data_IF_272242631911
#
_entry.id   IF_272242631911
#
_cell.length_a   1.000
_cell.length_b   1.000
_cell.length_c   1.000
_cell.angle_alpha   90.00
_cell.angle_beta   90.00
_cell.angle_gamma   90.00
#
_symmetry.space_group_name_H-M   'P 1'
#
loop_
_entity.id
_entity.type
_entity.pdbx_description
1 polymer ?
#
# COMPACT_ATOMS: atom_id res chain seq x y z
N UNK A 1 -55.17 -12.81 -13.93
CA UNK A 1 -54.85 -11.52 -13.46
C UNK A 1 -53.80 -11.61 -12.53
N UNK A 2 -52.62 -10.69 -12.40
CA UNK A 2 -51.69 -11.49 -12.27
C UNK A 2 -50.81 -11.91 -11.06
N UNK A 3 -50.02 -12.92 -11.82
CA UNK A 3 -49.09 -13.83 -10.60
C UNK A 3 -47.68 -13.10 -11.05
N UNK A 4 -47.10 -12.14 -9.72
CA UNK A 4 -46.01 -11.66 -9.73
C UNK A 4 -44.98 -12.49 -8.84
N UNK A 5 -43.94 -13.07 -9.74
CA UNK A 5 -42.78 -13.79 -9.02
C UNK A 5 -41.99 -12.98 -9.13
N UNK A 6 -41.42 -12.54 -7.88
CA UNK A 6 -40.15 -11.00 -7.90
C UNK A 6 -38.69 -11.80 -7.69
N UNK A 7 -38.34 -12.80 -9.05
CA UNK A 7 -37.24 -13.48 -8.65
C UNK A 7 -36.08 -12.42 -7.89
N UNK A 8 -35.88 -12.42 -6.77
CA UNK A 8 -34.29 -11.98 -6.33
C UNK A 8 -33.31 -12.51 -7.06
N UNK A 9 -32.61 -12.29 -7.98
CA UNK A 9 -31.56 -13.28 -8.08
C UNK A 9 -30.63 -12.33 -7.20
N UNK A 10 -30.27 -13.16 -6.26
CA UNK A 10 -29.35 -12.82 -5.05
C UNK A 10 -28.01 -13.61 -5.81
N UNK A 11 -27.39 -12.58 -6.63
CA UNK A 11 -25.88 -13.02 -7.23
C UNK A 11 -24.92 -12.54 -5.51
N UNK A 12 -24.53 -13.20 -5.02
CA UNK A 12 -23.51 -13.35 -4.05
C UNK A 12 -22.09 -12.78 -4.52
N UNK A 13 -21.80 -11.44 -5.25
CA UNK A 13 -20.72 -11.25 -5.40
C UNK A 13 -19.66 -11.02 -3.97
N UNK A 14 -18.80 -12.01 -4.60
CA UNK A 14 -17.44 -12.41 -4.11
C UNK A 14 -16.14 -12.04 -3.94
N UNK A 15 -15.65 -10.98 -3.40
CA UNK A 15 -14.59 -9.95 -3.24
C UNK A 15 -13.16 -9.82 -3.63
N UNK A 16 -12.06 -9.43 -4.15
CA UNK A 16 -10.70 -9.37 -4.14
C UNK A 16 -9.82 -8.44 -4.46
N UNK A 17 -8.63 -8.40 -4.07
CA UNK A 17 -7.31 -7.44 -4.74
C UNK A 17 -7.23 -7.52 -5.87
N UNK A 18 -7.77 -8.90 -6.53
CA UNK A 18 -7.86 -7.93 -8.47
C UNK A 18 -9.12 -7.66 -8.50
N UNK A 19 -9.59 -6.72 -9.64
CA UNK A 19 -11.32 -6.24 -9.50
C UNK A 19 -12.30 -7.37 -9.32
N UNK A 20 -13.15 -6.68 -8.33
CA UNK A 20 -14.18 -7.79 -8.06
C UNK A 20 -14.56 -8.33 -9.17
N UNK A 21 -14.92 -8.52 -10.73
CA UNK A 21 -15.25 -8.82 -11.63
C UNK A 21 -14.62 -10.01 -12.26
N UNK A 22 -13.27 -9.77 -11.65
CA UNK A 22 -11.89 -10.93 -11.79
C UNK A 22 -11.72 -12.05 -10.85
N UNK A 23 -12.36 -12.13 -9.41
CA UNK A 23 -12.19 -12.81 -8.20
C UNK A 23 -13.24 -13.83 -8.52
N UNK A 24 -13.94 -14.07 -10.13
CA UNK A 24 -14.57 -15.57 -10.24
C UNK A 24 -14.12 -16.63 -10.62
N UNK A 25 -14.58 -17.81 -10.53
CA UNK A 25 -14.19 -18.84 -10.70
C UNK A 25 -13.64 -19.09 -11.98
N UNK A 26 -14.86 -19.00 -13.03
CA UNK A 26 -14.56 -18.96 -14.54
C UNK A 26 -13.25 -17.72 -15.09
N UNK A 27 -12.79 -16.57 -14.32
CA UNK A 27 -11.96 -16.09 -14.81
C UNK A 27 -10.31 -16.37 -14.24
N UNK A 28 -10.20 -16.82 -12.98
CA UNK A 28 -9.13 -17.45 -12.88
C UNK A 28 -9.25 -18.66 -13.00
N UNK A 29 -9.69 -19.46 -13.98
CA UNK A 29 -9.57 -20.50 -14.45
C UNK A 29 -8.77 -20.43 -15.81
N UNK A 30 -9.42 -18.76 -16.60
CA UNK A 30 -9.17 -18.37 -17.86
C UNK A 30 -7.26 -17.76 -17.38
N UNK A 31 -7.48 -17.06 -16.71
CA UNK A 31 -5.93 -16.17 -16.48
C UNK A 31 -6.81 -15.18 -17.41
N UNK A 32 -7.71 -14.47 -17.62
CA UNK A 32 -7.85 -12.94 -18.25
C UNK A 32 -9.07 -12.12 -17.51
N UNK A 33 -7.77 -11.22 -16.80
CA UNK A 33 -8.66 -10.05 -15.83
C UNK A 33 -8.84 -9.12 -16.92
N UNK A 34 -10.04 -8.93 -17.77
CA UNK A 34 -10.14 -7.91 -18.63
C UNK A 34 -11.69 -7.72 -18.62
N UNK A 35 -12.34 -6.96 -17.43
CA UNK A 35 -13.58 -6.71 -17.36
C UNK A 35 -13.78 -5.47 -18.18
N UNK A 36 -15.40 -5.43 -18.32
CA UNK A 36 -15.87 -4.57 -19.32
C UNK A 36 -15.77 -3.42 -18.36
N UNK A 37 -16.46 -2.32 -19.26
CA UNK A 37 -15.92 -0.64 -18.94
C UNK A 37 -17.19 -1.10 -18.50
N UNK A 38 -18.21 -0.41 -19.34
CA UNK A 38 -19.65 -0.33 -19.21
C UNK A 38 -20.41 -1.22 -18.77
N UNK A 39 -22.13 -1.34 -17.92
CA UNK A 39 -22.50 -2.45 -18.29
C UNK A 39 -23.32 -2.92 -19.89
N UNK A 40 -23.38 -3.82 -20.38
CA UNK A 40 -23.35 -4.19 -21.74
C UNK A 40 -24.50 -4.98 -21.66
N UNK A 41 -25.39 -5.20 -23.25
CA UNK A 41 -26.43 -5.99 -22.55
C UNK A 41 -25.29 -7.62 -22.83
N UNK A 42 -24.81 -7.76 -23.79
CA UNK A 42 -23.96 -8.97 -23.94
C UNK A 42 -22.47 -9.03 -22.97
N UNK A 43 -22.42 -9.62 -21.80
CA UNK A 43 -21.30 -10.20 -21.32
C UNK A 43 -19.77 -10.04 -21.71
N UNK A 44 -18.79 -9.35 -21.48
CA UNK A 44 -17.72 -9.37 -23.00
C UNK A 44 -17.54 -8.49 -23.98
N UNK A 45 -18.45 -7.76 -24.22
CA UNK A 45 -18.63 -6.88 -25.70
C UNK A 45 -18.05 -5.81 -25.29
N UNK A 46 -17.38 -4.92 -24.43
CA UNK A 46 -16.46 -3.91 -24.07
C UNK A 46 -15.74 -4.27 -23.27
N UNK A 47 -15.29 -5.37 -23.46
CA UNK A 47 -13.64 -5.35 -22.14
C UNK A 47 -12.79 -4.62 -22.22
N UNK A 48 -11.95 -4.42 -21.21
CA UNK A 48 -10.97 -2.90 -21.45
C UNK A 48 -11.73 -1.74 -22.07
N UNK A 49 -13.06 -1.35 -22.32
CA UNK A 49 -13.73 -0.36 -22.84
C UNK A 49 -13.16 -0.37 -24.50
N UNK A 50 -13.17 -1.40 -24.89
CA UNK A 50 -13.02 -1.35 -26.02
C UNK A 50 -13.76 -0.87 -26.97
N UNK A 51 -15.32 -0.70 -27.08
CA UNK A 51 -16.10 -0.53 -28.20
C UNK A 51 -15.87 0.91 -28.28
N UNK A 52 -15.66 2.02 -27.30
CA UNK A 52 -15.18 3.29 -26.79
C UNK A 52 -13.65 3.68 -27.31
N UNK A 53 -12.90 2.67 -27.46
CA UNK A 53 -11.27 2.95 -27.53
C UNK A 53 -10.28 3.28 -26.81
N UNK A 54 -10.84 3.25 -25.44
CA UNK A 54 -10.50 3.35 -24.23
C UNK A 54 -9.14 2.18 -24.29
N UNK A 55 -9.25 1.30 -24.80
CA UNK A 55 -8.35 -0.03 -23.90
C UNK A 55 -8.47 -1.34 -24.60
N UNK A 56 -7.96 -2.05 -24.38
CA UNK A 56 -7.65 -3.42 -25.31
C UNK A 56 -7.10 -4.57 -24.25
N UNK A 57 -7.62 -5.92 -24.16
CA UNK A 57 -7.05 -6.80 -23.43
C UNK A 57 -5.81 -7.59 -23.97
N UNK A 58 -5.13 -7.03 -23.36
CA UNK A 58 -3.75 -7.82 -24.09
C UNK A 58 -2.59 -8.96 -23.49
N UNK A 59 -1.82 -9.48 -23.86
CA UNK A 59 -0.60 -10.32 -22.78
C UNK A 59 -0.44 -9.46 -21.83
N UNK A 60 0.24 -9.91 -20.43
CA UNK A 60 0.58 -9.19 -19.65
C UNK A 60 2.46 -9.44 -20.00
N UNK A 61 2.98 -8.62 -19.71
CA UNK A 61 4.48 -8.73 -19.93
C UNK A 61 4.88 -7.96 -18.42
N UNK A 62 5.77 -9.34 -17.82
CA UNK A 62 6.47 -9.28 -16.70
C UNK A 62 7.76 -9.49 -16.55
N UNK A 63 8.40 -9.03 -15.92
CA UNK A 63 10.30 -9.40 -15.92
C UNK A 63 10.28 -10.47 -15.67
N UNK A 64 10.86 -11.24 -16.81
CA UNK A 64 11.84 -12.21 -16.36
C UNK A 64 13.24 -11.93 -16.42
N UNK A 65 14.48 -11.60 -15.99
CA UNK A 65 15.59 -10.83 -15.66
C UNK A 65 15.76 -11.79 -14.32
N UNK A 66 16.55 -12.73 -14.18
CA UNK A 66 17.39 -12.82 -12.98
C UNK A 66 16.80 -12.25 -11.80
N UNK A 67 17.08 -12.40 -10.72
CA UNK A 67 16.64 -11.65 -9.31
C UNK A 67 18.14 -11.86 -8.99
N UNK A 68 18.22 -11.57 -7.56
CA UNK A 68 19.83 -11.39 -6.79
C UNK A 68 19.36 -12.91 -5.78
N UNK A 69 20.54 -14.13 -5.55
CA UNK A 69 20.67 -14.73 -5.41
C UNK A 69 19.80 -15.32 -3.79
N UNK A 70 19.63 -14.20 -2.94
CA UNK A 70 19.13 -13.88 -1.76
C UNK A 70 17.40 -15.13 -1.55
N UNK A 71 17.23 -14.96 -2.70
CA UNK A 71 15.71 -15.68 -3.14
C UNK A 71 16.05 -17.27 -3.73
N UNK A 72 15.96 -18.73 -3.30
CA UNK A 72 16.44 -19.78 -3.50
C UNK A 72 14.90 -20.61 -3.93
N UNK A 73 14.00 -20.02 -4.02
CA UNK A 73 12.93 -20.38 -3.17
C UNK A 73 11.52 -20.72 -5.19
N UNK A 74 12.56 -20.13 -6.56
CA UNK A 74 11.54 -19.94 -7.22
C UNK A 74 10.83 -21.10 -7.81
N UNK A 75 9.60 -20.90 -8.01
CA UNK A 75 8.53 -21.68 -8.64
C UNK A 75 7.18 -21.81 -6.85
N UNK A 76 7.64 -21.22 -5.85
CA UNK A 76 7.30 -21.18 -4.46
C UNK A 76 6.08 -20.21 -4.02
N UNK A 77 6.01 -19.02 -4.96
CA UNK A 77 5.22 -17.96 -4.21
C UNK A 77 4.56 -17.17 -5.53
N UNK A 78 3.39 -16.75 -4.89
CA UNK A 78 2.35 -16.21 -5.65
C UNK A 78 3.11 -14.86 -6.41
N UNK A 79 3.85 -14.27 -5.69
CA UNK A 79 4.24 -13.01 -6.14
C UNK A 79 5.73 -12.62 -7.24
N UNK A 80 6.41 -14.14 -7.63
CA UNK A 80 7.01 -14.60 -8.49
C UNK A 80 6.54 -13.90 -9.94
N UNK A 81 7.21 -13.14 -10.79
CA UNK A 81 6.82 -12.62 -12.15
C UNK A 81 5.56 -12.07 -12.03
N UNK A 82 4.75 -11.24 -11.19
CA UNK A 82 3.60 -11.09 -10.99
C UNK A 82 2.84 -10.03 -11.74
N UNK A 83 1.47 -9.81 -12.09
CA UNK A 83 0.45 -11.29 -11.75
C UNK A 83 0.50 -12.47 -12.12
N UNK A 84 1.67 -13.12 -12.97
CA UNK A 84 0.95 -14.45 -13.59
C UNK A 84 1.11 -15.70 -13.42
N UNK A 85 1.02 -15.75 -11.98
CA UNK A 85 0.46 -16.83 -10.98
C UNK A 85 -1.01 -16.84 -10.82
N UNK A 86 -1.63 -15.62 -11.00
CA UNK A 86 -3.62 -15.86 -11.38
C UNK A 86 -3.78 -15.12 -12.83
N UNK A 87 -3.15 -14.23 -13.55
CA UNK A 87 -3.52 -13.35 -15.16
C UNK A 87 -1.90 -13.49 -15.72
N UNK A 88 -2.58 -13.84 -16.68
CA UNK A 88 -1.85 -13.92 -18.06
C UNK A 88 -1.99 -12.69 -19.17
N UNK A 89 -3.40 -12.10 -18.99
CA UNK A 89 -4.22 -11.12 -19.75
C UNK A 89 -4.48 -10.41 -19.05
N UNK A 90 -4.34 -8.81 -19.26
CA UNK A 90 -5.05 -7.40 -18.10
C UNK A 90 -5.47 -6.44 -19.65
N UNK A 91 -6.39 -6.17 -19.04
CA UNK A 91 -6.59 -4.09 -19.82
C UNK A 91 -5.19 -3.38 -20.13
N UNK A 92 -4.76 -2.98 -21.36
CA UNK A 92 -3.78 -1.63 -21.80
C UNK A 92 -5.30 -0.75 -22.02
N UNK A 93 -4.70 0.18 -21.45
CA UNK A 93 -5.36 1.22 -21.78
C UNK A 93 -4.99 2.53 -22.88
N UNK A 94 -5.12 3.05 -23.73
CA UNK A 94 -5.02 3.82 -24.94
C UNK A 94 -5.09 4.89 -23.70
N UNK A 95 -4.08 5.89 -24.44
CA UNK A 95 -3.37 7.14 -24.28
C UNK A 95 -3.39 7.54 -22.72
N UNK A 96 -4.62 8.64 -22.32
CA UNK A 96 -4.33 8.96 -20.86
C UNK A 96 -5.55 7.99 -20.09
N UNK A 97 -5.90 7.56 -20.59
CA UNK A 97 -7.00 6.59 -20.13
C UNK A 97 -6.48 5.13 -18.81
N UNK A 98 -6.71 5.03 -17.90
CA UNK A 98 -6.08 4.38 -16.81
C UNK A 98 -7.31 3.38 -16.07
N UNK A 99 -6.87 2.88 -15.42
CA UNK A 99 -7.72 2.09 -14.16
C UNK A 99 -7.70 0.25 -15.33
N UNK A 100 -8.64 -0.56 -14.14
CA UNK A 100 -8.35 -1.97 -14.42
C UNK A 100 -9.21 -2.44 -15.30
N UNK A 101 -10.51 -1.38 -15.86
CA UNK A 101 -11.44 -1.80 -16.91
C UNK A 101 -10.95 -0.46 -18.15
N UNK A 102 -9.92 0.11 -17.94
CA UNK A 102 -10.06 1.72 -18.89
C UNK A 102 -11.04 2.73 -18.36
N UNK A 103 -11.66 2.53 -17.54
CA UNK A 103 -12.82 3.63 -17.38
C UNK A 103 -12.38 4.80 -16.66
N UNK A 104 -10.97 4.80 -15.76
CA UNK A 104 -10.41 6.08 -15.54
C UNK A 104 -9.16 6.62 -16.14
N UNK A 105 -9.08 7.72 -15.79
CA UNK A 105 -7.65 8.70 -16.04
C UNK A 105 -6.33 8.69 -15.27
N UNK A 106 -5.40 8.63 -15.97
CA UNK A 106 -4.09 8.82 -15.40
C UNK A 106 -3.87 9.91 -14.85
N UNK A 107 -2.95 9.33 -13.38
CA UNK A 107 -2.31 10.63 -12.60
C UNK A 107 -2.26 11.95 -13.40
N UNK A 108 -2.41 13.23 -12.76
CA UNK A 108 -3.30 14.42 -13.39
C UNK A 108 -3.98 14.50 -14.93
N UNK A 109 -4.62 13.78 -15.10
CA UNK A 109 -5.46 13.74 -15.75
C UNK A 109 -7.37 13.29 -15.20
N UNK A 110 -8.15 14.54 -15.52
CA UNK A 110 -9.65 14.08 -15.90
C UNK A 110 -10.28 14.52 -16.42
N UNK A 111 -11.85 14.11 -16.36
CA UNK A 111 -12.97 14.73 -16.84
C UNK A 111 -13.12 12.89 -18.46
N UNK A 112 -14.54 13.18 -18.63
CA UNK A 112 -14.66 11.85 -19.31
C UNK A 112 -13.60 11.75 -20.60
N UNK A 113 -13.10 12.31 -20.80
CA UNK A 113 -12.22 11.75 -22.20
C UNK A 113 -10.59 11.92 -21.62
N UNK A 114 -10.14 11.95 -20.41
CA UNK A 114 -9.28 12.08 -19.94
C UNK A 114 -8.22 13.55 -20.58
N UNK A 115 -8.88 14.55 -21.38
CA UNK A 115 -7.95 15.54 -21.88
C UNK A 115 -8.09 16.83 -20.72
N UNK A 116 -8.51 16.78 -19.49
CA UNK A 116 -8.79 17.59 -18.72
C UNK A 116 -6.86 17.70 -17.59
N UNK A 117 -6.68 18.22 -17.82
CA UNK A 117 -4.83 18.41 -16.45
C UNK A 117 -5.69 18.44 -15.47
N UNK A 118 -4.94 18.52 -14.20
CA UNK A 118 -5.46 18.57 -12.94
C UNK A 118 -3.85 18.33 -12.30
N UNK A 119 -4.05 18.99 -11.14
CA UNK A 119 -2.43 19.39 -10.60
C UNK A 119 -3.14 19.66 -8.88
N UNK A 120 -2.98 18.52 -8.54
CA UNK A 120 -2.38 18.35 -6.88
C UNK A 120 -1.87 18.71 -6.05
N UNK A 121 -1.60 19.34 -4.84
CA UNK A 121 -0.51 19.87 -3.82
C UNK A 121 -0.50 19.14 -2.81
N UNK A 122 0.37 18.00 -2.46
CA UNK A 122 1.06 17.53 -1.09
C UNK A 122 1.35 18.80 -0.19
N UNK A 123 0.52 18.75 0.89
CA UNK A 123 1.31 20.14 1.83
C UNK A 123 1.75 19.63 3.04
N UNK A 124 2.45 20.09 3.50
CA UNK A 124 2.76 20.17 5.49
C UNK A 124 1.24 19.78 5.82
N UNK A 125 0.74 18.70 6.80
CA UNK A 125 -0.05 18.84 7.84
C UNK A 125 -0.04 19.82 9.08
N UNK A 126 0.91 20.51 9.48
CA UNK A 126 0.91 21.38 10.05
C UNK A 126 0.80 23.13 9.15
N UNK A 127 0.58 22.98 8.33
CA UNK A 127 -0.04 24.26 7.85
C UNK A 127 -0.93 24.15 6.71
N UNK A 128 -1.88 23.03 7.31
CA UNK A 128 -3.02 22.84 7.07
C UNK A 128 -4.10 23.93 7.85
N UNK A 129 -4.81 24.07 7.33
CA UNK A 129 -6.14 25.37 8.65
C UNK A 129 -7.03 23.99 9.49
N UNK A 130 -7.53 24.16 10.43
CA UNK A 130 -8.23 23.86 11.52
C UNK A 130 -9.35 22.98 10.83
N UNK A 131 -10.30 23.65 9.54
CA UNK A 131 -11.37 23.02 8.79
C UNK A 131 -10.56 22.08 7.79
N UNK A 132 -9.08 22.09 7.34
CA UNK A 132 -8.46 21.05 6.30
C UNK A 132 -8.18 20.00 7.01
N UNK A 133 -7.48 19.94 8.27
CA UNK A 133 -7.07 19.02 9.08
C UNK A 133 -8.05 18.29 9.60
N UNK A 134 -9.17 19.01 10.26
CA UNK A 134 -10.89 18.16 10.66
C UNK A 134 -11.19 17.32 9.46
N UNK A 135 -10.87 17.88 7.83
CA UNK A 135 -11.04 17.26 7.06
C UNK A 135 -10.46 16.11 6.81
N UNK A 136 -9.53 15.87 6.60
CA UNK A 136 -8.59 15.42 6.90
C UNK A 136 -8.20 14.05 7.64
N UNK A 137 -8.61 14.01 8.79
CA UNK A 137 -8.98 12.81 9.69
C UNK A 137 -10.01 12.25 9.22
N UNK A 138 -11.30 13.07 9.24
CA UNK A 138 -12.65 12.38 8.68
C UNK A 138 -12.55 11.77 7.70
N UNK A 139 -11.84 12.07 7.06
CA UNK A 139 -11.94 11.25 5.71
C UNK A 139 -10.97 9.96 5.42
N UNK A 140 -9.92 10.56 6.12
CA UNK A 140 -9.04 8.81 6.24
C UNK A 140 -9.94 7.62 7.34
N UNK A 141 -10.87 8.06 8.37
CA UNK A 141 -12.07 7.21 8.99
C UNK A 141 -13.06 7.07 8.45
N UNK A 142 -13.33 7.40 7.09
CA UNK A 142 -14.41 7.54 6.29
C UNK A 142 -13.84 6.36 5.31
N UNK A 143 -12.67 6.50 4.58
CA UNK A 143 -11.80 5.65 4.12
C UNK A 143 -11.27 3.53 4.97
N UNK A 144 -11.14 3.95 6.00
CA UNK A 144 -11.34 3.20 7.29
C UNK A 144 -12.29 2.38 7.26
N UNK A 145 -13.55 2.89 6.90
CA UNK A 145 -14.82 2.10 7.20
C UNK A 145 -15.55 2.64 5.99
N UNK A 146 -15.70 2.62 4.19
CA UNK A 146 -15.70 2.67 3.38
C UNK A 146 -15.21 1.39 2.50
N UNK A 147 -15.97 0.50 2.27
CA UNK A 147 -15.60 -0.96 1.71
C UNK A 147 -15.00 -0.40 0.38
N UNK A 148 -14.14 -0.98 -0.03
CA UNK A 148 -13.40 -0.79 -1.44
C UNK A 148 -14.35 -0.86 -2.90
N UNK A 149 -14.11 -0.29 -3.36
CA UNK A 149 -15.86 -0.07 -4.54
C UNK A 149 -14.97 -1.39 -5.15
N UNK A 150 -13.78 -1.23 -5.60
CA UNK A 150 -13.45 -2.38 -6.92
C UNK A 150 -12.28 -3.24 -6.77
N UNK A 151 -11.69 -3.34 -6.01
CA UNK A 151 -10.19 -4.18 -5.39
C UNK A 151 -10.97 -4.15 -4.04
N UNK A 152 -10.89 -5.40 -3.13
CA UNK A 152 -10.84 -5.69 -1.96
C UNK A 152 -9.42 -7.01 -1.80
N UNK A 153 -9.77 -8.15 -0.91
CA UNK A 153 -8.52 -8.59 -0.48
C UNK A 153 -8.75 -10.24 -0.86
N UNK A 154 -7.46 -11.15 -1.16
CA UNK A 154 -7.09 -12.57 -0.67
C UNK A 154 -6.60 -13.21 0.24
N UNK A 155 -7.37 -14.08 0.95
CA UNK A 155 -7.01 -14.95 1.95
C UNK A 155 -6.56 -15.91 2.17
N UNK A 156 -6.34 -17.01 0.85
CA UNK A 156 -5.85 -17.76 0.31
C UNK A 156 -4.45 -18.12 -1.16
N UNK A 157 -3.66 -18.62 -0.88
CA UNK A 157 -2.80 -18.60 -1.74
C UNK A 157 -3.14 -19.36 -3.25
N UNK A 158 -2.66 -19.52 -4.38
CA UNK A 158 -3.27 -19.56 -5.55
C UNK A 158 -3.48 -21.13 -5.65
N UNK A 159 -2.78 -21.86 -4.71
CA UNK A 159 -3.18 -23.22 -4.99
C UNK A 159 -4.78 -23.70 -4.06
N UNK A 160 -4.77 -23.18 -2.87
CA UNK A 160 -5.97 -22.72 -2.27
C UNK A 160 -7.41 -21.49 -2.38
N UNK A 161 -7.20 -21.08 -3.58
CA UNK A 161 -7.54 -19.91 -4.08
C UNK A 161 -9.79 -20.37 -4.54
N UNK A 162 -9.35 -21.81 -4.75
CA UNK A 162 -10.55 -22.00 -5.62
C UNK A 162 -11.77 -22.63 -4.53
N UNK A 163 -11.08 -22.31 -2.97
CA UNK A 163 -11.85 -23.01 -1.68
C UNK A 163 -11.66 -24.79 -1.46
N UNK A 164 -12.55 -25.65 -0.61
CA UNK A 164 -12.37 -26.90 -0.44
C UNK A 164 -13.25 -27.43 -1.63
N UNK A 165 -14.01 -26.85 -2.32
CA UNK A 165 -14.62 -27.59 -2.80
C UNK A 165 -14.55 -27.08 -4.85
N UNK A 166 -13.49 -26.37 -4.83
CA UNK A 166 -13.00 -26.05 -6.25
C UNK A 166 -13.84 -25.12 -6.95
N UNK A 167 -15.01 -24.59 -5.77
CA UNK A 167 -16.16 -23.67 -6.57
C UNK A 167 -16.35 -22.30 -6.36
N UNK A 168 -15.12 -21.73 -4.43
CA UNK A 168 -15.47 -20.65 -3.62
C UNK A 168 -14.62 -19.90 -3.76
N UNK A 169 -14.12 -19.21 -4.17
CA UNK A 169 -13.05 -18.47 -4.46
C UNK A 169 -12.90 -17.43 -2.84
N UNK A 170 -11.42 -17.98 -2.71
CA UNK A 170 -11.26 -17.67 -1.49
C UNK A 170 -10.73 -16.32 -1.51
N UNK A 171 -11.69 -15.01 -1.44
CA UNK A 171 -11.57 -13.66 -1.28
C UNK A 171 -12.58 -12.93 -0.39
N UNK A 172 -12.45 -11.50 0.60
CA UNK A 172 -13.34 -11.07 1.13
C UNK A 172 -13.16 -9.53 0.95
N UNK A 173 -14.13 -9.10 1.26
CA UNK A 173 -14.68 -7.46 1.37
C UNK A 173 -13.21 -6.58 2.66
N UNK A 174 -13.29 -5.69 1.72
CA UNK A 174 -12.15 -5.05 2.70
C UNK A 174 -12.22 -3.69 2.45
N UNK A 175 -12.29 -3.08 3.45
CA UNK A 175 -12.17 -1.09 3.72
C UNK A 175 -11.24 -0.50 2.68
N UNK A 176 -10.81 1.04 2.01
CA UNK A 176 -10.22 1.16 0.90
C UNK A 176 -8.89 1.29 2.50
N UNK A 177 -9.14 1.91 3.58
CA UNK A 177 -7.91 2.06 4.17
C UNK A 177 -7.23 0.62 4.47
N UNK A 178 -7.82 -0.15 4.60
CA UNK A 178 -7.36 -1.68 5.24
C UNK A 178 -6.79 -2.51 3.47
N UNK A 179 -7.28 -2.16 2.49
CA UNK A 179 -6.30 -2.41 0.95
C UNK A 179 -5.53 -2.20 1.04
N UNK A 180 -4.95 -0.90 1.53
CA UNK A 180 -4.02 0.11 1.64
C UNK A 180 -3.14 -0.65 2.94
N UNK A 181 -3.70 -0.93 3.67
CA UNK A 181 -2.53 -1.98 4.51
C UNK A 181 -2.62 -3.74 4.15
N UNK A 182 -3.53 -4.07 3.54
CA UNK A 182 -3.00 -5.56 3.67
C UNK A 182 -1.99 -5.44 2.01
N UNK A 183 -2.50 -4.68 1.02
CA UNK A 183 -1.10 -4.42 -0.13
C UNK A 183 0.31 -4.57 0.43
N UNK A 184 0.43 -3.74 1.61
CA UNK A 184 1.66 -3.61 2.07
C UNK A 184 1.84 -5.30 2.88
N UNK A 185 1.09 -5.74 3.95
CA UNK A 185 1.43 -7.14 4.47
C UNK A 185 1.55 -7.59 3.01
N UNK A 186 1.11 -7.71 2.25
CA UNK A 186 1.06 -8.72 0.81
C UNK A 186 2.53 -8.83 0.64
N UNK A 187 3.02 -7.50 0.03
CA UNK A 187 4.72 -7.19 -0.48
C UNK A 187 5.72 -7.33 0.79
N UNK A 188 5.21 -7.43 2.00
CA UNK A 188 6.46 -8.36 2.65
C UNK A 188 6.14 -9.59 3.58
N UNK A 189 5.07 -9.84 3.54
CA UNK A 189 4.69 -11.31 3.93
C UNK A 189 5.94 -12.30 3.74
N UNK A 190 6.34 -13.50 4.22
CA UNK A 190 7.30 -14.36 3.97
C UNK A 190 6.68 -15.30 2.66
N UNK A 191 7.64 -16.33 2.24
CA UNK A 191 7.52 -17.29 1.38
C UNK A 191 6.79 -18.57 2.19
N UNK A 192 5.69 -18.95 2.20
CA UNK A 192 5.28 -20.39 2.81
C UNK A 192 5.94 -21.63 1.90
N UNK A 193 6.55 -22.37 2.60
CA UNK A 193 7.21 -23.11 2.38
C UNK A 193 6.67 -24.54 2.78
N UNK A 194 5.79 -24.76 3.48
CA UNK A 194 4.90 -25.86 3.79
C UNK A 194 4.35 -25.93 5.27
N UNK A 195 3.18 -26.97 5.59
CA UNK A 195 2.98 -27.28 6.68
C UNK A 195 4.30 -27.76 7.40
N UNK A 196 4.67 -27.64 8.76
CA UNK A 196 5.69 -27.80 9.96
C UNK A 196 7.16 -27.66 9.44
N UNK A 197 7.26 -26.66 7.86
CA UNK A 197 8.24 -26.07 7.70
C UNK A 197 8.44 -24.62 8.17
N UNK A 198 9.82 -24.17 8.35
CA UNK A 198 9.81 -22.60 8.21
C UNK A 198 9.29 -22.00 7.21
N UNK A 199 8.53 -20.68 7.15
CA UNK A 199 8.04 -20.08 6.19
C UNK A 199 9.66 -19.08 6.02
N UNK A 200 10.08 -18.54 4.72
CA UNK A 200 11.10 -17.73 4.34
C UNK A 200 11.06 -16.42 4.71
N UNK A 201 12.15 -15.97 5.28
CA UNK A 201 11.86 -14.24 5.49
C UNK A 201 12.92 -13.40 4.67
N UNK A 202 14.07 -13.95 3.83
CA UNK A 202 15.02 -13.71 3.31
C UNK A 202 14.42 -12.67 2.09
N UNK A 203 13.34 -12.21 2.06
CA UNK A 203 12.52 -11.75 0.82
C UNK A 203 11.69 -10.58 1.45
N UNK A 204 11.51 -9.42 0.42
CA UNK A 204 10.16 -8.07 0.50
C UNK A 204 10.62 -7.98 -0.86
N UNK A 205 9.32 -7.45 -1.20
CA UNK A 205 9.30 -6.91 -2.91
C UNK A 205 8.89 -5.43 -2.53
N UNK A 206 9.13 -4.56 -1.86
CA UNK A 206 8.81 -3.22 -1.12
C UNK A 206 9.90 -2.74 -0.36
N UNK A 207 10.83 -3.17 0.35
CA UNK A 207 12.00 -2.88 1.10
C UNK A 207 13.49 -3.23 0.86
N UNK A 208 13.86 -2.62 1.62
CA UNK A 208 15.50 -3.30 1.13
C UNK A 208 16.21 -3.45 -0.60
N UNK A 209 15.13 -2.74 -1.32
CA UNK A 209 16.10 -3.43 -2.71
C UNK A 209 15.74 -1.53 -3.71
N UNK A 210 16.02 -1.70 -4.79
CA UNK A 210 15.64 -0.41 -6.24
C UNK A 210 13.93 0.09 -5.66
N UNK A 211 13.24 -0.87 -5.48
CA UNK A 211 11.90 -0.93 -6.12
C UNK A 211 11.29 0.24 -5.18
N UNK A 212 12.05 0.30 -3.59
CA UNK A 212 11.20 0.92 -2.54
C UNK A 212 10.37 1.78 -2.35
N UNK A 213 11.47 3.04 -3.29
CA UNK A 213 10.56 4.38 -3.29
C UNK A 213 9.47 4.42 -4.85
N UNK A 214 9.71 3.83 -5.32
CA UNK A 214 8.69 3.22 -6.76
C UNK A 214 7.35 2.59 -6.00
N UNK A 215 7.63 1.70 -5.36
CA UNK A 215 6.18 0.92 -4.88
C UNK A 215 5.64 1.71 -3.86
N UNK A 216 6.11 2.45 -2.62
CA UNK A 216 5.77 3.44 -1.74
C UNK A 216 5.17 4.56 -2.55
N UNK A 217 5.64 5.28 -3.70
CA UNK A 217 5.11 6.24 -4.12
C UNK A 217 3.75 5.87 -5.08
N UNK A 218 3.65 4.18 -5.64
CA UNK A 218 2.37 3.92 -6.25
C UNK A 218 1.32 3.56 -4.92
N UNK A 219 1.68 3.35 -3.97
CA UNK A 219 0.88 2.90 -2.94
C UNK A 219 -0.14 3.95 -2.18
N UNK A 220 0.89 5.12 -2.43
CA UNK A 220 0.39 6.59 -2.13
C UNK A 220 -0.61 7.31 -2.97
N UNK A 221 -0.46 6.85 -4.49
CA UNK A 221 -0.96 7.17 -5.37
C UNK A 221 -2.26 6.62 -5.64
N UNK A 222 -2.40 4.93 -5.36
CA UNK A 222 -3.12 4.51 -4.47
C UNK A 222 -4.67 5.07 -4.01
N UNK A 223 -4.60 4.85 -2.59
CA UNK A 223 -5.06 5.03 -1.83
C UNK A 223 -5.06 6.91 -1.60
N UNK A 224 -4.96 7.75 -2.45
CA UNK A 224 -4.95 9.34 -2.53
C UNK A 224 -5.76 9.14 -4.33
N UNK A 225 -5.96 8.43 -4.54
CA UNK A 225 -6.69 7.95 -5.70
C UNK A 225 -8.27 7.26 -5.54
N UNK A 226 -8.20 6.63 -4.19
CA UNK A 226 -9.18 5.77 -3.92
C UNK A 226 -9.96 6.95 -2.90
N UNK A 227 -9.22 7.37 -2.10
CA UNK A 227 -9.86 8.65 -1.45
C UNK A 227 -10.61 9.52 -2.17
N UNK A 228 -10.17 10.24 -3.74
CA UNK A 228 -10.57 10.77 -4.41
C UNK A 228 -11.99 10.77 -5.32
N UNK A 229 -11.57 9.43 -5.61
CA UNK A 229 -13.41 9.12 -5.79
C UNK A 229 -14.13 9.07 -4.93
N UNK A 230 -13.68 8.28 -3.54
CA UNK A 230 -14.71 7.82 -2.02
C UNK A 230 -15.37 9.05 -2.35
N UNK A 231 -14.63 10.67 -2.15
CA UNK A 231 -15.34 11.90 -2.26
C UNK A 231 -15.38 12.83 -3.02
N UNK A 232 -15.50 11.95 -4.68
CA UNK A 232 -16.14 12.54 -5.67
C UNK A 232 -15.11 14.31 -5.76
N UNK A 233 -13.90 13.87 -5.35
CA UNK A 233 -13.15 15.49 -4.86
C UNK A 233 -12.07 15.20 -5.77
N UNK A 234 -11.53 15.56 -7.29
CA UNK A 234 -10.46 14.94 -7.84
C UNK A 234 -8.81 15.63 -7.32
N UNK A 235 -9.24 17.21 -6.18
CA UNK A 235 -8.46 18.05 -5.85
C UNK A 235 -8.36 17.67 -4.53
N UNK A 236 -8.82 16.55 -3.84
CA UNK A 236 -7.94 15.67 -2.49
C UNK A 236 -6.39 15.55 -2.63
N UNK A 237 -5.90 15.51 -1.96
CA UNK A 237 -4.67 15.28 -1.56
C UNK A 237 -4.07 14.98 -0.41
N UNK A 238 -2.91 14.09 -0.30
CA UNK A 238 -2.41 13.59 0.79
C UNK A 238 -1.45 14.49 1.37
N UNK A 239 -1.46 15.21 2.52
CA UNK A 239 -0.36 15.73 3.12
C UNK A 239 0.68 15.23 3.80
N UNK A 240 1.44 15.67 4.21
CA UNK A 240 3.21 14.75 4.58
C UNK A 240 3.00 15.50 6.14
N UNK A 241 3.52 14.96 6.52
CA UNK A 241 4.68 15.10 8.02
C UNK A 241 6.22 14.87 7.89
N UNK A 242 6.77 16.83 7.83
CA UNK A 242 7.94 16.51 8.20
C UNK A 242 8.88 16.07 9.41
N UNK A 243 9.12 14.73 8.95
CA UNK A 243 9.88 14.16 10.47
C UNK A 243 11.27 14.59 10.84
N UNK A 244 11.74 15.34 9.67
CA UNK A 244 13.40 15.78 9.94
C UNK A 244 13.21 17.08 11.13
N UNK A 245 13.18 16.75 11.90
CA UNK A 245 12.54 17.78 12.98
C UNK A 245 13.93 18.04 14.48
N UNK A 246 14.40 16.68 14.34
CA UNK A 246 15.71 16.87 15.43
C UNK A 246 14.84 16.75 16.88
N UNK A 247 13.68 16.68 16.63
CA UNK A 247 12.67 16.32 17.93
C UNK A 247 12.67 14.82 18.83
N UNK A 248 12.91 14.63 19.63
CA UNK A 248 12.08 13.77 20.36
C UNK A 248 11.32 13.51 20.76
N UNK A 249 9.84 14.17 20.44
CA UNK A 249 8.55 13.92 20.46
C UNK A 249 7.82 14.23 18.89
N UNK A 250 6.73 13.50 19.13
CA UNK A 250 5.93 13.55 17.99
C UNK A 250 4.90 14.84 17.73
N UNK A 251 5.11 15.42 16.53
CA UNK A 251 4.65 17.06 16.57
C UNK A 251 3.25 16.94 16.37
N UNK A 252 2.61 15.98 15.14
CA UNK A 252 1.67 15.25 14.89
C UNK A 252 0.57 14.61 15.70
N UNK A 253 1.24 14.04 17.23
CA UNK A 253 0.49 13.39 18.01
C UNK A 253 -0.28 13.90 18.53
N UNK A 254 -1.06 15.04 18.35
CA UNK A 254 -2.18 15.63 18.97
C UNK A 254 -4.01 15.11 18.67
N UNK A 255 -4.43 14.92 19.41
CA UNK A 255 -5.77 15.08 18.81
C UNK A 255 -6.98 15.82 18.29
N UNK A 256 -6.67 16.86 17.66
CA UNK A 256 -6.70 17.58 16.04
C UNK A 256 -5.82 17.03 15.00
N UNK A 257 -4.91 15.92 15.56
CA UNK A 257 -4.27 15.69 14.51
C UNK A 257 -4.28 13.97 14.71
N UNK A 258 -2.80 13.22 14.37
CA UNK A 258 -3.08 11.73 14.42
C UNK A 258 -3.40 11.26 16.02
N UNK A 259 -3.74 11.67 16.51
CA UNK A 259 -3.99 11.71 18.36
C UNK A 259 -2.77 11.55 19.06
N UNK A 260 -3.01 11.91 20.06
CA UNK A 260 -2.52 11.85 21.20
C UNK A 260 -1.91 10.80 22.52
N UNK A 261 -1.61 10.94 23.05
CA UNK A 261 -1.06 9.86 23.46
C UNK A 261 -2.13 9.33 25.09
N UNK A 262 -2.55 7.96 25.13
CA UNK A 262 -3.62 7.38 26.23
C UNK A 262 -3.39 8.29 27.42
N UNK A 263 -3.66 8.61 28.33
CA UNK A 263 -3.72 8.73 30.08
C UNK A 263 -3.74 7.18 30.96
N UNK A 264 -4.63 6.49 29.87
CA UNK A 264 -4.61 5.93 30.57
C UNK A 264 -3.29 4.03 30.22
N UNK A 265 -3.11 4.15 29.17
CA UNK A 265 -2.05 2.91 28.92
C UNK A 265 -1.15 4.14 27.81
N UNK A 266 -0.13 3.88 28.21
CA UNK A 266 1.47 4.91 27.35
C UNK A 266 1.50 4.45 26.78
N UNK A 267 1.31 2.90 26.14
CA UNK A 267 0.73 2.40 24.96
C UNK A 267 0.01 2.77 23.41
N UNK A 268 -0.84 3.59 23.86
CA UNK A 268 -2.46 3.65 22.89
C UNK A 268 -2.79 5.19 22.82
N UNK A 269 -3.07 5.33 21.79
CA UNK A 269 -4.02 6.35 21.70
C UNK A 269 -4.71 6.99 22.16
N UNK A 270 -4.98 8.14 22.89
CA UNK A 270 -5.95 9.05 23.36
C UNK A 270 -7.16 8.61 22.99
N UNK A 271 -8.26 8.57 23.53
CA UNK A 271 -9.77 7.95 23.45
C UNK A 271 -10.69 9.25 22.68
N UNK A 272 -9.60 10.43 22.80
CA UNK A 272 -10.62 11.56 22.58
C UNK A 272 -10.67 12.04 20.20
N UNK A 273 -9.20 11.10 20.09
CA UNK A 273 -8.89 10.92 19.04
C UNK A 273 -9.74 9.89 18.28
N UNK A 274 -10.45 9.96 17.06
CA UNK A 274 -10.48 8.85 16.18
C UNK A 274 -10.42 7.58 16.12
N UNK A 275 -8.75 7.97 15.92
CA UNK A 275 -7.74 6.65 15.36
C UNK A 275 -7.73 5.64 16.93
N UNK A 276 -8.39 6.49 17.85
CA UNK A 276 -8.23 5.29 19.44
C UNK A 276 -9.42 4.07 19.33
N UNK A 277 -10.50 4.17 18.32
CA UNK A 277 -11.34 3.03 18.03
C UNK A 277 -10.71 2.17 16.77
N UNK A 278 -9.38 2.54 15.87
CA UNK A 278 -9.12 1.77 14.66
C UNK A 278 -8.71 0.48 14.99
N UNK A 279 -8.71 -0.78 15.00
CA UNK A 279 -8.14 -2.19 14.53
C UNK A 279 -7.69 -2.52 13.85
N UNK A 280 -6.57 -3.19 14.10
CA UNK A 280 -5.29 -3.30 13.16
C UNK A 280 -5.87 -4.74 12.48
N UNK A 281 -5.51 -4.54 11.08
CA UNK A 281 -5.71 -5.92 10.28
C UNK A 281 -4.18 -6.50 10.39
N UNK A 282 -4.05 -7.84 9.80
CA UNK A 282 -3.00 -8.50 9.34
C UNK A 282 -2.03 -9.13 10.91
N UNK A 283 -2.21 -9.32 12.16
CA UNK A 283 -1.85 -8.98 13.00
C UNK A 283 -1.71 -10.49 13.24
N UNK A 284 -2.22 -11.31 12.61
CA UNK A 284 -1.76 -13.05 13.32
C UNK A 284 -0.81 -13.68 12.32
N UNK A 285 0.54 -12.88 12.09
CA UNK A 285 1.61 -13.56 11.58
C UNK A 285 1.76 -14.74 11.62
N UNK A 286 1.68 -15.61 13.27
CA UNK A 286 1.98 -17.11 13.58
C UNK A 286 1.51 -17.96 13.04
N UNK A 287 -0.22 -17.26 12.54
CA UNK A 287 -0.87 -18.51 11.86
C UNK A 287 -0.97 -18.28 10.53
N UNK A 288 -0.19 -16.86 10.05
CA UNK A 288 -0.30 -17.19 8.66
C UNK A 288 0.77 -17.97 7.87
N UNK A 289 2.12 -17.90 8.52
CA UNK A 289 3.26 -18.44 8.67
C UNK A 289 3.66 -20.11 8.94
N UNK A 290 2.78 -20.06 9.95
CA UNK A 290 2.39 -21.80 10.12
C UNK A 290 1.57 -22.76 8.81
N UNK A 291 0.12 -21.99 8.74
CA UNK A 291 -1.30 -22.57 8.27
C UNK A 291 -0.79 -22.37 6.39
N UNK A 292 -0.23 -21.59 6.19
CA UNK A 292 -0.12 -21.13 4.80
C UNK A 292 -1.26 -19.80 4.13
N UNK A 293 -1.84 -19.37 5.27
CA UNK A 293 -3.13 -18.66 4.50
C UNK A 293 -2.74 -17.31 4.80
N UNK A 294 -3.09 -16.20 4.14
CA UNK A 294 -3.55 -15.02 3.65
C UNK A 294 -3.80 -14.04 5.02
N UNK A 295 -3.65 -12.86 5.67
CA UNK A 295 -4.22 -11.89 6.07
C UNK A 295 -5.71 -11.28 5.38
N UNK A 296 -6.69 -11.72 6.58
CA UNK A 296 -8.32 -11.66 5.77
C UNK A 296 -8.62 -10.35 6.12
N UNK A 297 -9.97 -9.82 6.22
CA UNK A 297 -10.74 -8.93 6.63
C UNK A 297 -10.91 -8.41 7.82
N UNK A 298 -10.81 -9.47 8.91
CA UNK A 298 -10.33 -9.75 10.39
C UNK A 298 -10.22 -8.65 11.13
N UNK A 299 -10.63 -7.38 11.49
CA UNK A 299 -9.56 -6.62 12.63
C UNK A 299 -9.21 -7.52 13.73
N UNK A 300 -8.35 -6.95 14.09
CA UNK A 300 -7.55 -7.64 15.45
C UNK A 300 -7.39 -5.86 16.93
N UNK A 301 -6.40 -6.23 17.54
CA UNK A 301 -6.47 -5.13 18.26
C UNK A 301 -6.28 -3.80 17.43
N UNK A 302 -5.81 -2.91 18.87
CA UNK A 302 -6.07 -1.03 18.44
C UNK A 302 -4.30 -1.00 17.75
N UNK A 303 -4.28 -0.20 17.50
CA UNK A 303 -2.87 0.56 17.30
C UNK A 303 -2.39 0.93 18.73
N UNK A 304 -0.88 0.45 18.40
CA UNK A 304 0.27 0.72 19.81
C UNK A 304 0.69 1.40 19.14
N UNK A 305 1.07 2.92 19.78
CA UNK A 305 2.13 3.86 19.67
C UNK A 305 2.86 4.34 20.69
N UNK A 306 4.08 4.21 20.56
CA UNK A 306 4.32 5.19 21.90
C UNK A 306 6.07 5.85 21.46
N UNK A 307 5.75 6.84 20.88
CA UNK A 307 6.37 7.97 20.35
C UNK A 307 7.83 8.19 21.27
N UNK A 308 9.32 8.02 20.85
CA UNK A 308 10.40 7.98 21.74
C UNK A 308 10.75 6.93 22.80
N UNK A 309 9.91 5.91 22.95
CA UNK A 309 9.43 4.81 24.14
C UNK A 309 10.43 3.85 24.01
N UNK A 310 11.44 3.20 23.07
CA UNK A 310 12.22 2.49 23.30
C UNK A 310 13.76 2.71 24.08
N UNK A 311 13.34 2.73 25.16
CA UNK A 311 14.66 3.20 26.11
C UNK A 311 16.01 1.92 25.87
N UNK A 312 15.12 0.62 25.18
CA UNK A 312 16.05 0.01 24.76
C UNK A 312 17.42 0.25 23.91
N UNK A 313 16.98 1.28 23.05
CA UNK A 313 17.46 1.40 21.81
C UNK A 313 17.74 3.16 21.67
N UNK A 314 18.25 3.30 22.72
CA UNK A 314 18.09 4.72 22.59
C UNK A 314 18.23 6.16 21.50
N UNK A 315 19.14 5.39 20.65
CA UNK A 315 19.09 5.53 19.29
C UNK A 315 18.10 5.92 18.38
N UNK A 316 16.80 5.36 18.55
CA UNK A 316 15.29 5.21 18.26
C UNK A 316 14.96 6.54 18.78
N UNK A 317 15.06 6.91 19.75
CA UNK A 317 14.43 7.86 20.85
C UNK A 317 14.15 9.51 20.17
N UNK A 318 14.83 9.88 19.23
CA UNK A 318 14.55 10.93 18.48
C UNK A 318 14.42 10.69 16.99
N UNK A 319 13.59 11.90 16.08
CA UNK A 319 13.99 11.55 15.01
C UNK A 319 14.98 12.39 14.29
N UNK A 320 15.15 11.54 12.22
CA UNK A 320 16.24 12.26 12.17
C UNK A 320 16.43 13.94 12.12
N UNK A 321 17.21 14.10 12.14
CA UNK A 321 17.61 16.08 11.99
C UNK A 321 17.58 16.50 10.44
N UNK A 322 17.18 17.96 10.27
CA UNK A 322 17.29 18.07 9.00
C UNK A 322 18.12 18.53 8.12
N UNK A 323 19.58 18.18 8.27
CA UNK A 323 20.59 18.16 8.00
C UNK A 323 20.65 16.49 7.16
N UNK A 324 20.29 15.81 7.68
CA UNK A 324 19.85 14.49 7.29
C UNK A 324 19.73 14.26 5.88
N UNK A 325 18.39 14.54 5.84
CA UNK A 325 18.01 14.94 4.28
C UNK A 325 18.50 15.78 3.19
N UNK A 326 19.18 16.74 3.80
CA UNK A 326 19.97 17.43 2.93
C UNK A 326 21.28 17.10 2.52
N UNK A 327 22.03 16.28 3.26
CA UNK A 327 23.06 14.93 3.29
C UNK A 327 22.58 13.70 1.82
N UNK A 328 21.54 13.51 2.25
CA UNK A 328 21.00 11.74 1.46
C UNK A 328 20.53 12.77 0.20
N UNK A 329 20.00 14.12 0.14
CA UNK A 329 20.15 14.47 -1.36
C UNK A 329 21.65 14.94 -1.97
N UNK A 330 22.43 14.83 -1.71
CA UNK A 330 23.63 14.96 -2.51
C UNK A 330 24.38 13.07 -2.46
N UNK A 331 23.62 12.32 -2.41
CA UNK A 331 24.10 10.89 -2.52
C UNK A 331 23.08 10.44 -4.40
N UNK A 332 24.75 11.08 -5.16
CA UNK A 332 24.36 11.20 -6.82
C UNK A 332 23.57 10.04 -7.89
N UNK A 333 23.84 8.66 -6.69
CA UNK A 333 23.46 7.32 -7.59
C UNK A 333 22.19 6.83 -6.93
N UNK A 334 20.97 6.56 -7.98
CA UNK A 334 20.30 6.01 -7.13
C UNK A 334 19.82 4.86 -6.22
N UNK A 335 20.66 3.92 -6.95
CA UNK A 335 21.23 2.31 -5.92
C UNK A 335 22.08 2.00 -6.55
N UNK A 336 22.77 1.05 -5.40
CA UNK A 336 24.63 0.71 -6.24
C UNK A 336 24.08 -0.70 -5.39
N UNK A 337 25.25 -1.38 -6.31
CA UNK A 337 24.98 -3.09 -6.00
C UNK A 337 25.88 -3.53 -4.43
N UNK A 338 25.19 -4.27 -3.73
CA UNK A 338 24.19 -5.00 -4.52
C UNK A 338 22.68 -5.16 -4.52
N UNK A 339 22.34 -4.38 -4.33
CA UNK A 339 21.14 -3.32 -4.94
C UNK A 339 20.27 -3.99 -3.30
N UNK A 340 21.02 -4.28 -2.15
CA UNK A 340 20.23 -4.36 -1.27
C UNK A 340 20.13 -3.95 0.20
N UNK A 341 19.84 -4.29 1.40
CA UNK A 341 19.67 -3.07 2.63
C UNK A 341 21.27 -2.77 3.05
N UNK A 342 21.84 -3.41 2.27
CA UNK A 342 23.71 -3.44 3.08
C UNK A 342 24.48 -2.35 1.56
N UNK A 343 23.54 -1.84 0.36
CA UNK A 343 24.35 -0.94 -0.21
C UNK A 343 24.91 0.30 0.41
N UNK A 344 25.96 0.52 -0.05
CA UNK A 344 26.55 1.86 0.22
C UNK A 344 26.86 2.74 -0.94
N UNK A 345 27.04 4.47 -0.66
CA UNK A 345 27.05 5.12 -1.57
C UNK A 345 25.42 5.58 -2.85
N UNK A 346 24.39 5.23 -2.16
CA UNK A 346 23.29 4.58 -2.38
C UNK A 346 22.09 5.73 -2.03
N UNK A 347 21.38 6.35 -2.61
CA UNK A 347 20.21 7.30 -2.23
C UNK A 347 19.45 6.79 -1.76
N UNK A 348 18.83 5.46 -2.76
CA UNK A 348 17.44 4.26 -2.14
C UNK A 348 17.70 4.27 -0.62
N UNK A 349 18.90 3.46 -0.49
CA UNK A 349 19.87 3.04 0.45
C UNK A 349 19.29 3.94 1.93
N UNK A 350 20.25 4.86 1.62
CA UNK A 350 20.35 6.31 2.65
C UNK A 350 18.45 6.73 3.01
N UNK A 351 17.79 6.89 2.09
CA UNK A 351 16.62 7.81 2.37
C UNK A 351 15.65 6.49 2.78
N UNK A 352 15.50 5.41 2.59
CA UNK A 352 15.40 4.38 3.77
C UNK A 352 15.93 3.84 4.70
N UNK A 353 17.10 4.49 5.01
CA UNK A 353 17.54 4.50 6.47
C UNK A 353 18.41 3.22 6.77
N UNK A 354 19.11 2.41 5.99
CA UNK A 354 20.05 1.54 6.39
C UNK A 354 21.38 2.14 6.46
N UNK A 355 21.56 2.97 5.30
CA UNK A 355 22.45 3.58 5.67
C UNK A 355 23.00 5.24 6.77
N UNK A 356 24.28 5.20 6.65
CA UNK A 356 23.88 6.51 7.65
C UNK A 356 23.79 7.70 6.10
N UNK A 357 23.15 9.33 6.37
CA UNK A 357 22.55 10.06 5.82
C UNK A 357 23.70 10.90 4.42
N UNK A 358 25.49 10.20 4.63
CA UNK A 358 25.89 10.47 3.84
C UNK A 358 26.46 9.58 2.65
N UNK A 359 25.46 8.33 2.84
CA UNK A 359 25.74 6.92 1.56
C UNK A 359 26.51 5.90 2.45
N UNK A 360 26.86 6.76 3.34
CA UNK A 360 28.05 5.23 4.05
C UNK A 360 27.16 4.60 4.46
N UNK A 361 27.12 2.68 4.12
CA UNK A 361 26.84 1.70 4.95
C UNK A 361 27.10 1.69 6.26
N UNK A 362 26.34 1.33 7.18
CA UNK A 362 26.74 0.57 9.00
C UNK A 362 25.16 -0.20 9.39
N UNK A 363 25.61 -1.31 9.58
CA UNK A 363 24.48 -2.28 10.07
C UNK A 363 23.45 -1.56 11.34
N UNK A 364 24.24 -1.04 12.07
CA UNK A 364 24.09 -0.52 13.35
C UNK A 364 23.24 0.54 13.48
N UNK A 365 23.56 1.32 12.26
CA UNK A 365 22.45 2.68 11.89
C UNK A 365 21.48 2.62 11.47
N UNK A 366 20.14 3.25 11.89
CA UNK A 366 18.87 3.56 11.52
C UNK A 366 18.46 4.86 11.69
N UNK A 367 18.21 5.24 9.58
CA UNK A 367 18.41 6.65 9.92
C UNK A 367 16.78 6.79 9.16
N UNK A 368 16.69 8.70 9.27
CA UNK A 368 15.42 8.86 7.74
C UNK A 368 14.05 7.83 8.25
N UNK A 369 13.80 7.36 7.11
CA UNK A 369 12.38 6.93 6.98
C UNK A 369 12.55 5.80 8.05
N UNK A 370 13.05 4.62 8.02
CA UNK A 370 13.57 3.42 9.16
C UNK A 370 13.41 4.48 10.52
N UNK A 371 14.19 5.11 10.59
CA UNK A 371 14.30 6.03 12.19
C UNK A 371 12.68 6.69 12.24
N UNK A 372 12.30 7.16 11.21
CA UNK A 372 10.90 7.76 11.62
C UNK A 372 10.18 6.58 11.89
N UNK A 373 9.81 5.49 11.44
CA UNK A 373 8.89 4.05 12.14
C UNK A 373 9.82 3.66 13.23
N UNK A 374 11.08 3.45 13.70
CA UNK A 374 11.02 2.89 14.85
C UNK A 374 10.85 4.22 16.02
N UNK A 375 10.61 4.94 15.37
CA UNK A 375 10.79 6.23 16.33
C UNK A 375 9.08 5.66 17.23
N UNK A 376 8.30 5.69 16.57
CA UNK A 376 7.18 5.40 16.84
C UNK A 376 6.88 3.83 17.76
N UNK A 377 7.31 2.97 18.04
CA UNK A 377 7.73 2.49 19.58
C UNK A 377 6.33 1.48 19.24
N UNK A 378 5.78 1.01 18.37
CA UNK A 378 3.87 -0.05 18.44
C UNK A 378 4.03 -0.60 16.56
N UNK A 379 2.87 -0.22 16.31
CA UNK A 379 2.15 -0.33 15.07
C UNK A 379 3.24 -0.08 13.96
N UNK A 380 3.11 1.34 14.11
CA UNK A 380 4.16 2.20 13.09
C UNK A 380 5.14 1.54 12.69
N UNK A 381 5.83 0.50 13.90
CA UNK A 381 7.10 0.68 13.81
C UNK A 381 7.59 -1.04 13.38
N UNK A 382 6.21 -1.80 12.69
CA UNK A 382 6.62 -3.32 12.45
C UNK A 382 5.74 -3.35 10.86
N UNK A 383 7.00 -4.18 10.36
CA UNK A 383 7.27 -4.08 8.57
C UNK A 383 5.31 -4.34 8.28
N UNK A 384 5.06 -5.29 8.82
CA UNK A 384 4.12 -6.01 8.31
C UNK A 384 2.89 -5.29 8.96
N UNK A 385 2.49 -4.37 9.55
CA UNK A 385 1.44 -4.17 10.24
C UNK A 385 1.70 -1.93 9.95
N UNK A 386 3.02 -1.81 10.04
CA UNK A 386 3.00 -0.83 10.05
C UNK A 386 2.21 0.32 9.10
N UNK A 387 1.18 0.38 8.13
CA UNK A 387 0.53 1.09 7.49
C UNK A 387 -0.63 0.84 8.04
N UNK A 388 -1.12 -0.04 9.13
CA UNK A 388 -2.38 0.02 10.32
C UNK A 388 -2.22 1.95 11.09
N UNK A 389 -1.18 2.17 11.25
CA UNK A 389 -0.53 3.54 11.86
C UNK A 389 -1.50 4.16 11.21
N UNK A 390 -2.22 5.43 11.07
CA UNK A 390 -1.93 6.31 9.94
C UNK A 390 -1.35 7.22 10.05
N UNK A 391 -0.05 7.52 10.46
CA UNK A 391 1.07 8.29 10.60
C UNK A 391 2.07 7.72 9.34
N UNK A 392 1.82 6.62 8.68
CA UNK A 392 2.72 5.67 7.62
C UNK A 392 2.09 6.49 6.89
N UNK A 393 1.27 7.32 6.29
CA UNK A 393 0.61 8.34 4.65
C UNK A 393 1.49 8.75 4.97
N UNK A 394 1.53 9.90 6.14
CA UNK A 394 2.48 11.30 6.42
C UNK A 394 3.67 11.04 6.03
N UNK A 395 4.32 10.15 6.62
CA UNK A 395 5.54 9.35 6.57
C UNK A 395 6.21 9.36 4.84
N UNK A 396 5.62 8.56 4.57
CA UNK A 396 5.90 8.20 3.15
C UNK A 396 5.51 9.41 2.22
N UNK A 397 4.49 10.00 2.35
CA UNK A 397 3.97 11.61 1.18
C UNK A 397 5.48 12.34 1.61
N UNK A 398 6.05 12.22 3.09
CA UNK A 398 7.48 13.27 2.77
C UNK A 398 8.26 12.29 2.23
N UNK A 399 8.91 11.36 2.29
CA UNK A 399 9.73 10.54 1.97
C UNK A 399 9.60 10.23 0.34
N UNK A 400 8.87 10.16 -0.51
CA UNK A 400 7.85 10.11 -1.60
C UNK A 400 8.35 12.24 -2.38
N UNK A 401 7.98 13.25 -0.95
CA UNK A 401 8.91 14.25 -1.49
C UNK A 401 10.40 14.61 -1.27
N UNK A 402 11.15 13.45 -0.95
CA UNK A 402 12.40 13.67 -0.61
C UNK A 402 12.73 12.63 -1.88
N UNK A 403 12.42 11.87 -2.78
CA UNK A 403 12.54 11.17 -3.92
C UNK A 403 12.45 11.85 -5.16
N UNK A 404 10.70 12.73 -4.80
CA UNK A 404 10.62 13.65 -5.93
C UNK A 404 12.04 15.24 -6.37
N UNK A 405 12.39 15.37 -5.10
CA UNK A 405 13.31 16.42 -4.95
C UNK A 405 14.56 15.85 -5.54
N UNK A 406 15.05 14.42 -5.46
CA UNK A 406 16.13 13.50 -5.65
C UNK A 406 15.87 13.38 -7.25
N UNK A 407 15.18 13.23 -8.34
CA UNK A 407 14.46 13.08 -9.57
C UNK A 407 14.56 14.47 -9.98
N UNK A 408 14.56 15.63 -9.73
CA UNK A 408 14.54 16.73 -10.18
C UNK A 408 16.00 17.19 -10.45
N UNK A 409 16.45 17.09 -9.07
CA UNK A 409 17.70 17.68 -8.83
C UNK A 409 18.97 16.41 -9.71
N UNK A 410 18.85 15.35 -9.73
CA UNK A 410 19.56 14.77 -10.83
C UNK A 410 19.34 13.88 -12.15
N UNK A 411 18.14 14.53 -12.59
CA UNK A 411 17.50 13.78 -13.41
C UNK A 411 18.24 12.77 -14.28
N UNK A 412 17.78 11.84 -13.48
CA UNK A 412 18.44 10.28 -13.82
C UNK A 412 18.04 9.58 -15.09
#
# INVERSE_FOLDING_TARGET
MHLAILLLLLLEAVNAQFPRQCATVDVLIQGECCPDLSPVLVPGSDRCGSSSGRGQCVQVIADSRPHGPQYMHDGRDDREQWPLRFFNRTCQCNNKYYGYNCGSCRPGWTGPTCDQQIKIVRRNLLDLSSEERSRFLRVLQQAKTTMHPDFMIATRRREEIMGPDGNTPQFENVSIYNYFVWSHYYSVRKTYLGPGQQSFDGIDFSHEGPAFLTWHRYHLLQLERDIQDMLQDPFFALPYWNFATGRNTCDICTDDLMGSRSNFDGTLISPNSIFSQWRILCEAIEDYDALGTICNSTEGGPIRRNPAGNVARPMMQRLPEPQDVALCLAVGLFDTPPFYSNSADSFRNTVEGYSNPSGKYDPAVRSLHNLAHLFLNGTGGQTHLSPNDPIFVLLHTFTDAVFDEWLRRHNP
#
